data_IF_490432680091
#
_entry.id   IF_490432680091
#
_cell.length_a   1.000
_cell.length_b   1.000
_cell.length_c   1.000
_cell.angle_alpha   90.00
_cell.angle_beta   90.00
_cell.angle_gamma   90.00
#
_symmetry.space_group_name_H-M   'P 1'
#
loop_
_entity.id
_entity.type
_entity.pdbx_description
1 polymer ?
#
# COMPACT_ATOMS: atom_id res chain seq x y z
N UNK A 1 -11.39 -0.63 -6.69
CA UNK A 1 -13.31 -1.05 -5.80
C UNK A 1 -13.36 -0.26 -4.67
N UNK A 2 -14.62 0.21 -4.84
CA UNK A 2 -15.16 1.22 -3.60
C UNK A 2 -15.64 0.30 -2.40
N UNK A 3 -15.03 0.39 -1.20
CA UNK A 3 -14.92 -0.30 0.03
C UNK A 3 -16.62 -0.28 0.29
N UNK A 4 -17.31 -1.43 0.57
CA UNK A 4 -18.85 -1.52 0.60
C UNK A 4 -18.76 -1.29 2.04
N UNK A 5 -19.70 -0.44 2.57
CA UNK A 5 -19.93 0.38 3.76
C UNK A 5 -20.71 -0.42 4.88
N UNK A 6 -19.85 -0.62 5.71
CA UNK A 6 -20.65 -1.82 6.86
C UNK A 6 -21.75 -1.11 7.55
N UNK A 7 -23.04 -1.59 7.65
CA UNK A 7 -24.10 -0.97 8.18
C UNK A 7 -24.31 -1.06 9.03
N UNK A 8 -23.71 -2.16 9.75
CA UNK A 8 -24.06 -2.25 11.31
C UNK A 8 -22.77 -1.13 12.04
N UNK A 9 -22.01 -1.20 11.58
CA UNK A 9 -20.83 -0.22 11.58
C UNK A 9 -21.20 1.35 11.63
N UNK A 10 -21.63 1.41 10.62
CA UNK A 10 -22.13 3.19 11.16
C UNK A 10 -23.48 3.20 11.86
N UNK A 11 -24.02 2.63 12.16
CA UNK A 11 -25.45 2.49 13.43
C UNK A 11 -24.89 2.92 14.33
N UNK A 12 -23.39 2.00 14.56
CA UNK A 12 -22.54 1.79 16.20
C UNK A 12 -21.73 3.86 16.24
N UNK A 13 -21.05 3.49 15.53
CA UNK A 13 -20.57 5.10 14.96
C UNK A 13 -21.71 6.29 15.23
N UNK A 14 -22.73 6.28 14.70
CA UNK A 14 -23.89 7.74 14.62
C UNK A 14 -24.34 7.36 16.09
N UNK A 15 -24.44 6.10 16.97
CA UNK A 15 -25.24 6.10 18.11
C UNK A 15 -23.78 6.71 19.14
N UNK A 16 -22.93 6.55 18.83
CA UNK A 16 -21.11 7.08 19.55
C UNK A 16 -21.15 8.12 20.02
N UNK A 17 -21.26 8.95 18.33
CA UNK A 17 -21.28 10.37 17.94
C UNK A 17 -22.71 11.24 18.93
N UNK A 18 -23.51 10.52 18.99
CA UNK A 18 -25.25 10.82 19.63
C UNK A 18 -24.96 10.96 20.88
N UNK A 19 -24.44 9.61 21.46
CA UNK A 19 -24.30 9.54 22.94
C UNK A 19 -23.75 10.47 23.30
N UNK A 20 -21.90 10.86 22.62
CA UNK A 20 -21.09 12.00 23.00
C UNK A 20 -21.76 13.39 23.19
N UNK A 21 -22.59 13.79 22.34
CA UNK A 21 -23.11 14.69 21.84
C UNK A 21 -24.34 15.15 22.99
N UNK A 22 -25.11 14.36 23.41
CA UNK A 22 -25.79 14.11 24.88
C UNK A 22 -24.76 14.69 26.25
N UNK A 23 -24.18 13.88 26.18
CA UNK A 23 -23.10 14.43 27.15
C UNK A 23 -22.62 15.60 27.41
N UNK A 24 -21.86 16.01 25.97
CA UNK A 24 -21.13 17.43 25.74
C UNK A 24 -22.30 18.51 26.07
N UNK A 25 -23.56 18.11 26.44
CA UNK A 25 -24.54 18.87 26.67
C UNK A 25 -25.00 18.82 28.27
N UNK A 26 -24.74 18.00 29.36
CA UNK A 26 -24.82 17.43 30.51
C UNK A 26 -26.10 17.22 30.24
N UNK A 27 -26.42 16.21 29.08
CA UNK A 27 -27.85 15.75 29.11
C UNK A 27 -28.03 14.31 29.22
N UNK A 28 -28.68 13.45 29.62
CA UNK A 28 -28.33 11.86 30.24
C UNK A 28 -28.80 11.11 28.59
N UNK A 29 -28.32 9.98 29.04
CA UNK A 29 -27.68 9.17 27.80
C UNK A 29 -28.80 9.05 27.17
N UNK A 30 -30.07 8.69 27.40
CA UNK A 30 -31.72 8.60 27.32
C UNK A 30 -31.79 10.30 25.69
N UNK A 31 -31.29 10.73 26.30
CA UNK A 31 -31.45 12.10 25.46
C UNK A 31 -30.71 12.07 23.93
N UNK A 32 -29.75 11.39 23.95
CA UNK A 32 -28.82 10.75 22.42
C UNK A 32 -29.62 10.42 21.36
N UNK A 33 -31.25 9.86 21.89
CA UNK A 33 -31.90 9.72 20.66
C UNK A 33 -32.24 10.53 19.39
N UNK A 34 -32.32 11.90 19.98
CA UNK A 34 -32.70 13.52 19.72
C UNK A 34 -31.33 13.72 18.81
N UNK A 35 -30.10 13.55 19.15
CA UNK A 35 -28.97 13.60 18.05
C UNK A 35 -28.98 13.06 16.88
N UNK A 36 -29.62 11.35 17.23
CA UNK A 36 -29.36 10.09 16.12
C UNK A 36 -29.40 11.05 14.74
N UNK A 37 -30.04 11.28 14.34
CA UNK A 37 -30.25 11.33 13.17
C UNK A 37 -29.46 12.66 12.34
N UNK A 38 -28.67 13.56 13.31
CA UNK A 38 -27.73 14.09 12.90
C UNK A 38 -26.48 13.22 12.56
N UNK A 39 -26.45 13.16 13.88
CA UNK A 39 -25.16 11.62 13.83
C UNK A 39 -25.27 10.76 12.97
N UNK A 40 -26.62 10.11 13.01
CA UNK A 40 -26.39 9.42 10.91
C UNK A 40 -25.48 9.98 10.06
N UNK A 41 -25.63 11.73 9.80
CA UNK A 41 -25.37 11.95 8.53
C UNK A 41 -24.27 12.20 8.79
N UNK A 42 -22.97 12.37 9.86
CA UNK A 42 -22.24 12.67 10.26
C UNK A 42 -21.22 11.48 9.98
N UNK A 43 -21.77 10.39 10.65
CA UNK A 43 -21.31 8.40 10.28
C UNK A 43 -21.33 8.15 8.47
N UNK A 44 -22.44 8.84 8.06
CA UNK A 44 -22.37 8.66 6.83
C UNK A 44 -21.51 9.74 5.31
N UNK A 45 -21.61 10.82 6.38
CA UNK A 45 -19.93 11.69 6.03
C UNK A 45 -18.62 10.98 6.02
N UNK A 46 -18.86 10.55 6.99
CA UNK A 46 -17.17 9.95 7.24
C UNK A 46 -17.19 8.49 6.21
N UNK A 47 -17.93 7.51 7.11
CA UNK A 47 -17.88 6.28 5.85
C UNK A 47 -17.57 6.77 4.53
N UNK A 48 -18.37 7.48 4.33
CA UNK A 48 -18.09 7.84 2.24
C UNK A 48 -16.55 8.64 1.59
N UNK A 49 -16.21 9.04 3.22
CA UNK A 49 -14.91 10.05 3.21
C UNK A 49 -13.96 8.76 3.11
N UNK A 50 -13.95 7.90 3.91
CA UNK A 50 -13.28 6.74 4.20
C UNK A 50 -13.61 5.94 3.00
N UNK A 51 -14.51 5.29 2.45
CA UNK A 51 -14.93 4.54 1.29
C UNK A 51 -14.42 5.27 0.10
N UNK A 52 -14.12 6.67 0.08
CA UNK A 52 -13.20 7.64 -0.99
C UNK A 52 -11.89 7.59 -0.96
N UNK A 53 -11.57 7.63 0.15
CA UNK A 53 -10.41 7.75 0.41
C UNK A 53 -9.49 6.63 -0.38
N UNK A 54 -8.61 6.75 -1.11
CA UNK A 54 -7.66 5.96 -1.62
C UNK A 54 -7.23 4.88 -0.44
N UNK A 55 -7.65 3.43 -1.34
CA UNK A 55 -7.22 2.24 -0.58
C UNK A 55 -5.59 2.87 -0.26
N UNK A 56 -4.73 2.59 1.12
CA UNK A 56 -3.82 2.50 1.18
C UNK A 56 -3.00 1.34 0.23
N UNK A 57 -1.85 2.06 -0.03
CA UNK A 57 -1.05 1.31 -1.09
C UNK A 57 -0.82 0.65 -0.56
N UNK A 58 -1.48 -1.12 -1.44
CA UNK A 58 -0.60 -2.18 -1.09
C UNK A 58 0.59 -2.31 -0.94
N UNK A 59 1.52 -2.46 0.01
CA UNK A 59 3.04 -2.67 0.16
C UNK A 59 2.96 -4.32 0.39
N UNK A 60 3.97 -4.63 -0.56
CA UNK A 60 4.91 -6.13 -0.09
C UNK A 60 6.67 -5.40 0.12
N UNK A 61 6.90 -6.78 0.88
CA UNK A 61 8.68 -6.72 1.15
C UNK A 61 8.95 -7.64 0.27
N UNK A 62 10.49 -6.86 -0.18
CA UNK A 62 11.59 -8.15 -0.94
C UNK A 62 12.38 -8.13 -0.44
N UNK A 63 13.40 -9.10 0.47
CA UNK A 63 14.39 -9.25 1.34
C UNK A 63 15.40 -9.63 0.19
N UNK A 64 16.85 -9.52 0.07
CA UNK A 64 18.09 -9.63 -0.67
C UNK A 64 19.29 -9.92 0.14
N UNK A 65 19.62 -11.10 0.20
CA UNK A 65 20.94 -11.42 0.79
C UNK A 65 21.90 -10.63 0.41
N UNK A 66 23.13 -9.51 0.85
CA UNK A 66 23.64 -9.06 0.59
C UNK A 66 25.07 -9.33 0.97
N UNK A 67 25.82 -9.08 -0.27
CA UNK A 67 27.20 -9.99 0.05
C UNK A 67 28.41 -9.21 1.04
N UNK A 68 29.74 -9.53 1.13
CA UNK A 68 30.51 -9.20 2.09
C UNK A 68 31.17 -7.59 1.31
N UNK A 69 30.96 -7.45 0.24
CA UNK A 69 31.78 -6.47 -0.15
C UNK A 69 30.70 -5.16 -0.40
N UNK A 70 30.83 -4.06 -0.78
CA UNK A 70 30.11 -2.64 -1.52
C UNK A 70 29.41 -3.06 -2.74
N UNK A 71 30.56 -3.75 -3.29
CA UNK A 71 29.70 -3.90 -5.06
C UNK A 71 29.12 -5.36 -5.18
N UNK A 72 28.48 -5.89 -4.41
CA UNK A 72 27.50 -7.08 -3.90
C UNK A 72 26.58 -6.86 -3.27
N UNK A 73 26.63 -5.49 -2.71
CA UNK A 73 25.19 -5.02 -2.14
C UNK A 73 24.23 -5.09 -2.87
N UNK A 74 23.26 -5.94 -2.03
CA UNK A 74 21.40 -6.01 -3.07
C UNK A 74 21.38 -4.81 -3.56
N UNK A 75 21.08 -4.31 -4.64
CA UNK A 75 20.12 -3.69 -5.14
C UNK A 75 18.42 -4.28 -5.85
N UNK A 76 17.65 -3.01 -5.65
CA UNK A 76 16.46 -3.23 -6.46
C UNK A 76 15.82 -1.46 -7.17
N UNK A 77 15.67 -1.64 -8.41
CA UNK A 77 15.18 -0.83 -9.13
C UNK A 77 13.88 -1.00 -9.70
N UNK A 78 13.38 0.25 -9.74
CA UNK A 78 12.14 0.32 -10.38
C UNK A 78 12.73 0.52 -11.98
N UNK A 79 12.16 -0.26 -12.87
CA UNK A 79 12.46 0.19 -14.01
C UNK A 79 10.96 0.94 -15.10
N UNK A 80 11.72 1.99 -15.55
CA UNK A 80 10.06 2.70 -16.29
C UNK A 80 10.47 2.87 -17.54
N UNK A 81 11.25 2.45 -18.37
CA UNK A 81 11.29 2.19 -19.42
C UNK A 81 12.91 1.72 -19.94
N UNK A 82 12.91 2.15 -21.30
CA UNK A 82 13.89 1.55 -22.08
C UNK A 82 14.93 2.90 -22.40
N UNK A 83 16.41 2.06 -21.72
CA UNK A 83 17.19 3.53 -22.15
C UNK A 83 18.14 3.08 -23.28
N UNK A 84 18.37 3.58 -24.20
CA UNK A 84 19.60 3.75 -25.42
C UNK A 84 20.78 3.24 -25.17
N UNK A 85 21.45 3.87 -24.03
CA UNK A 85 22.54 3.42 -23.79
C UNK A 85 23.07 2.06 -22.44
N UNK A 86 21.55 1.62 -21.59
CA UNK A 86 21.81 0.98 -20.86
C UNK A 86 20.61 -0.04 -20.61
N UNK A 87 20.20 -0.44 -21.92
CA UNK A 87 18.90 -1.12 -22.01
C UNK A 87 17.70 -0.68 -21.20
N UNK A 88 17.79 -0.26 -19.75
CA UNK A 88 16.11 0.11 -19.24
C UNK A 88 16.45 0.88 -18.54
N UNK A 89 15.89 1.82 -17.96
CA UNK A 89 15.72 3.48 -17.44
C UNK A 89 15.40 2.74 -16.66
N UNK A 90 16.21 2.97 -15.02
CA UNK A 90 16.04 2.19 -13.91
C UNK A 90 16.23 3.75 -12.51
N UNK A 91 15.27 3.32 -11.83
CA UNK A 91 15.17 3.72 -10.55
C UNK A 91 15.71 3.33 -9.44
N UNK A 92 17.00 3.64 -8.93
CA UNK A 92 17.27 2.74 -8.12
C UNK A 92 16.41 2.89 -6.43
N UNK A 93 15.85 1.75 -6.01
CA UNK A 93 15.00 2.10 -4.80
C UNK A 93 16.27 1.93 -3.27
N UNK A 94 15.42 2.76 -2.18
CA UNK A 94 16.39 2.74 -1.09
C UNK A 94 15.95 1.61 -0.27
N UNK A 95 17.26 0.64 0.17
CA UNK A 95 16.73 -0.57 1.20
C UNK A 95 16.98 0.35 1.91
N UNK A 96 16.77 -0.96 2.96
CA UNK A 96 16.81 -0.79 4.40
C UNK A 96 17.83 -1.51 4.71
N UNK A 97 18.86 -1.52 5.22
CA UNK A 97 19.93 -3.10 5.88
C UNK A 97 19.40 -3.57 7.16
N UNK A 98 19.38 -4.51 7.65
CA UNK A 98 19.59 -5.12 8.85
C UNK A 98 20.27 -6.56 8.96
N UNK A 99 20.04 -7.21 9.70
CA UNK A 99 20.30 -8.03 10.43
C UNK A 99 19.93 -9.42 10.86
N UNK A 100 19.92 -10.29 10.29
CA UNK A 100 18.73 -11.53 10.18
C UNK A 100 19.09 -13.00 9.79
N UNK A 101 19.94 -13.61 10.41
CA UNK A 101 20.88 -14.73 10.06
C UNK A 101 22.02 -14.38 9.12
N UNK A 102 22.46 -13.22 8.81
CA UNK A 102 23.40 -13.03 7.99
C UNK A 102 22.90 -11.18 7.66
N UNK A 103 23.56 -10.74 6.86
CA UNK A 103 23.33 -9.29 6.21
C UNK A 103 22.22 -9.20 4.99
N UNK A 104 21.06 -8.43 5.56
CA UNK A 104 20.17 -8.59 4.03
C UNK A 104 19.59 -7.00 4.09
N UNK A 105 19.06 -7.11 3.10
CA UNK A 105 18.62 -5.69 2.60
C UNK A 105 17.38 -5.86 2.15
N UNK A 106 16.48 -5.22 2.73
CA UNK A 106 14.77 -4.78 2.92
C UNK A 106 14.55 -3.71 1.66
N UNK A 107 13.44 -4.04 1.00
CA UNK A 107 12.88 -3.08 0.33
C UNK A 107 11.68 -3.31 0.36
N UNK A 108 10.99 -2.43 0.72
CA UNK A 108 9.30 -1.97 0.61
C UNK A 108 9.01 -1.59 -0.07
N UNK A 109 7.93 -1.57 -0.92
CA UNK A 109 7.45 -1.41 -2.48
C UNK A 109 5.99 -1.43 -2.60
N UNK A 110 5.71 -0.42 -3.17
CA UNK A 110 3.99 -0.45 -3.72
C UNK A 110 3.84 -1.18 -4.82
N UNK A 111 2.74 -2.04 -4.43
CA UNK A 111 2.13 -2.76 -5.56
C UNK A 111 1.34 -2.07 -6.27
N UNK A 112 2.07 -0.87 -7.41
CA UNK A 112 1.33 -0.11 -8.32
C UNK A 112 0.96 -1.36 -9.64
N UNK A 113 0.15 -1.46 -10.07
CA UNK A 113 -0.18 -2.29 -11.30
C UNK A 113 1.02 -2.29 -12.31
N UNK A 114 1.03 -2.50 -13.01
CA UNK A 114 2.33 -3.04 -14.07
C UNK A 114 3.45 -2.16 -13.43
N UNK A 115 3.44 -2.05 -12.70
CA UNK A 115 5.46 -1.30 -12.03
C UNK A 115 5.96 -2.68 -12.00
N UNK A 116 7.15 -2.02 -12.64
CA UNK A 116 8.39 -3.25 -13.00
C UNK A 116 9.65 -3.21 -12.09
N UNK A 117 10.28 -4.44 -11.67
CA UNK A 117 11.60 -4.03 -11.19
C UNK A 117 12.63 -4.95 -11.76
N UNK A 118 13.53 -4.91 -11.02
CA UNK A 118 14.81 -5.80 -11.70
C UNK A 118 15.68 -5.61 -10.34
N UNK A 119 16.78 -6.50 -9.71
CA UNK A 119 17.26 -6.71 -8.83
C UNK A 119 18.74 -6.95 -9.45
N UNK A 120 19.93 -6.94 -8.63
CA UNK A 120 21.44 -7.43 -9.19
C UNK A 120 21.50 -9.05 -9.18
N UNK A 121 20.57 -9.37 -9.69
CA UNK A 121 20.42 -10.64 -10.13
C UNK A 121 19.80 -10.71 -11.04
N UNK A 122 19.60 -10.24 -12.00
CA UNK A 122 18.96 -10.01 -13.30
C UNK A 122 17.39 -11.00 -12.95
N UNK A 123 17.13 -10.92 -11.49
CA UNK A 123 15.70 -10.96 -11.27
C UNK A 123 14.36 -9.94 -11.61
N UNK A 124 13.08 -10.45 -12.04
CA UNK A 124 12.68 -9.74 -13.45
C UNK A 124 11.31 -9.80 -12.30
N UNK A 125 10.80 -8.59 -11.89
CA UNK A 125 9.55 -8.67 -11.24
C UNK A 125 8.47 -7.43 -12.00
N UNK A 126 7.37 -7.93 -11.60
CA UNK A 126 6.15 -7.30 -12.24
C UNK A 126 4.97 -7.04 -11.08
N UNK A 127 4.30 -6.21 -11.15
CA UNK A 127 2.78 -6.49 -10.22
C UNK A 127 1.93 -6.54 -11.10
N UNK A 128 1.35 -7.64 -10.82
CA UNK A 128 0.12 -7.76 -11.76
C UNK A 128 -1.03 -8.83 -10.96
N UNK A 129 -2.05 -7.99 -10.81
CA UNK A 129 -3.73 -8.24 -10.01
C UNK A 129 -2.94 -7.72 -8.38
N UNK A 130 -2.55 -7.03 -8.78
CA UNK A 130 -2.31 -6.68 -7.10
C UNK A 130 -1.09 -7.36 -6.45
N UNK A 131 -0.31 -8.25 -6.85
CA UNK A 131 0.53 -9.18 -6.56
C UNK A 131 1.50 -9.16 -7.09
N UNK A 132 3.17 -8.88 -6.83
CA UNK A 132 4.34 -9.05 -7.30
C UNK A 132 4.52 -10.26 -7.71
N UNK A 133 4.94 -10.45 -9.23
CA UNK A 133 5.69 -12.00 -9.79
C UNK A 133 5.96 -11.74 -10.62
N UNK A 134 7.23 -12.39 -10.27
CA UNK A 134 8.71 -13.04 -10.86
C UNK A 134 8.51 -13.74 -12.22
N UNK A 135 9.14 -13.10 -12.96
CA UNK A 135 9.22 -13.45 -15.03
C UNK A 135 10.47 -14.43 -14.96
N UNK A 136 10.40 -15.02 -16.11
CA UNK A 136 11.61 -16.35 -15.94
C UNK A 136 12.22 -15.39 -16.43
N UNK A 137 12.25 -14.79 -17.63
CA UNK A 137 13.75 -14.02 -18.39
C UNK A 137 13.04 -12.28 -18.63
N UNK A 138 14.11 -12.43 -19.36
CA UNK A 138 14.83 -11.09 -19.88
C UNK A 138 14.00 -10.37 -20.88
N UNK A 139 13.34 -11.41 -21.72
CA UNK A 139 13.07 -10.77 -23.07
C UNK A 139 11.16 -10.91 -22.77
N UNK A 140 11.21 -11.84 -22.02
CA UNK A 140 9.23 -11.71 -21.38
C UNK A 140 9.24 -10.15 -20.74
N UNK A 141 10.64 -9.81 -19.79
CA UNK A 141 10.04 -8.37 -19.23
C UNK A 141 10.36 -7.23 -19.72
N UNK A 142 11.79 -7.84 -20.94
CA UNK A 142 12.17 -6.17 -21.88
C UNK A 142 10.44 -6.05 -22.85
N UNK A 143 9.47 -7.24 -23.07
CA UNK A 143 8.58 -7.57 -23.94
C UNK A 143 6.92 -6.21 -23.26
N UNK A 144 6.91 -5.93 -21.47
CA UNK A 144 6.90 -5.10 -21.42
C UNK A 144 6.51 -3.20 -21.29
N UNK A 145 7.76 -3.42 -22.10
CA UNK A 145 8.24 -2.00 -22.59
C UNK A 145 8.57 -1.89 -24.03
N UNK A 146 7.89 -2.35 -24.99
CA UNK A 146 8.25 -2.45 -26.34
C UNK A 146 6.71 -1.99 -26.93
#
# INVERSE_FOLDING_TARGET
MAQQINKSQLFRTAWEIARNRALTFDLTPECARQFFPNALRQAWAQARAEAAAPAAPKTTTLTFHTGKGRRDRAWLARVTGKDARYGFARHFLRGTEFWDNGNKVRFDIELTEDAAFEDNAYGYYVVRDGALVELADKAAFSALFA
#
